data_IF_693501943199
#
_entry.id   IF_693501943199
#
_cell.length_a   1.000
_cell.length_b   1.000
_cell.length_c   1.000
_cell.angle_alpha   90.00
_cell.angle_beta   90.00
_cell.angle_gamma   90.00
#
_symmetry.space_group_name_H-M   'P 1'
#
loop_
_entity.id
_entity.type
_entity.pdbx_description
1 polymer ?
#
# COMPACT_ATOMS: atom_id res chain seq x y z
N UNK A 1 -21.28 9.65 13.85
CA UNK A 1 -20.80 10.07 13.13
C UNK A 1 -19.96 9.29 12.81
N UNK A 2 -19.12 9.42 11.60
CA UNK A 2 -18.55 8.34 11.04
C UNK A 2 -16.69 8.44 11.66
N UNK A 3 -16.22 7.37 11.36
CA UNK A 3 -14.84 7.65 11.70
C UNK A 3 -13.88 8.14 11.42
N UNK A 4 -14.02 8.66 10.18
CA UNK A 4 -13.36 9.74 8.87
C UNK A 4 -13.67 11.00 8.67
N UNK A 5 -14.94 11.41 9.14
CA UNK A 5 -15.41 12.63 9.03
C UNK A 5 -15.14 13.95 9.14
N UNK A 6 -15.06 14.50 8.06
CA UNK A 6 -13.97 15.67 7.72
C UNK A 6 -12.61 15.52 7.28
N UNK A 7 -11.75 14.45 7.80
CA UNK A 7 -10.88 13.72 7.19
C UNK A 7 -10.20 13.76 6.23
N UNK A 8 -9.08 14.34 5.42
CA UNK A 8 -8.71 14.14 4.05
C UNK A 8 -7.37 13.13 4.44
N UNK A 9 -7.96 12.22 3.10
CA UNK A 9 -7.10 10.71 3.07
C UNK A 9 -6.72 10.72 1.83
N UNK A 10 -5.08 10.33 1.47
CA UNK A 10 -4.53 10.40 0.19
C UNK A 10 -4.09 8.89 -0.04
N UNK A 11 -4.60 8.85 -0.80
CA UNK A 11 -4.05 7.10 -1.41
C UNK A 11 -3.57 7.47 -2.64
N UNK A 12 -2.18 6.51 -2.24
CA UNK A 12 -0.86 6.80 -3.94
C UNK A 12 -0.86 5.54 -4.16
N UNK A 13 -1.54 5.05 -5.07
CA UNK A 13 -2.30 3.91 -6.24
C UNK A 13 -3.47 3.14 -6.10
N UNK A 14 -4.47 4.35 -5.90
CA UNK A 14 -6.05 4.85 -5.67
C UNK A 14 -6.61 3.52 -6.80
N UNK A 15 -6.52 3.61 -8.07
CA UNK A 15 -7.55 3.50 -9.16
C UNK A 15 -7.85 2.20 -9.19
N UNK A 16 -6.82 1.30 -8.22
CA UNK A 16 -7.33 -0.18 -8.69
C UNK A 16 -7.06 -1.35 -6.70
N UNK A 17 -7.61 -2.50 -6.97
CA UNK A 17 -6.96 -3.20 -6.11
C UNK A 17 -7.46 -2.80 -4.61
N UNK A 18 -5.73 -2.61 -3.87
CA UNK A 18 -6.28 -2.43 -2.06
C UNK A 18 -6.29 -0.58 -2.20
N UNK A 19 -6.07 0.03 -2.97
CA UNK A 19 -5.64 1.01 -3.12
C UNK A 19 -7.60 1.82 -3.21
N UNK A 20 -7.86 1.51 -4.29
CA UNK A 20 -9.08 1.67 -4.61
C UNK A 20 -10.16 1.62 -3.58
N UNK A 21 -10.14 -0.03 -3.03
CA UNK A 21 -10.85 -0.42 -1.76
C UNK A 21 -10.67 0.72 -0.52
N UNK A 22 -9.27 0.67 -0.50
CA UNK A 22 -9.14 1.73 0.52
C UNK A 22 -9.92 3.35 0.55
N UNK A 23 -9.57 3.08 -0.57
CA UNK A 23 -10.41 4.90 -0.74
C UNK A 23 -11.77 4.45 -0.63
N UNK A 24 -12.59 3.40 -0.78
CA UNK A 24 -14.02 3.77 -1.24
C UNK A 24 -14.50 3.38 0.32
N UNK A 25 -13.79 2.76 1.30
CA UNK A 25 -13.97 2.49 2.56
C UNK A 25 -13.80 3.77 3.01
N UNK A 26 -12.83 4.43 2.87
CA UNK A 26 -12.09 5.95 3.85
C UNK A 26 -13.71 7.07 3.34
N UNK A 27 -13.82 6.76 2.45
CA UNK A 27 -14.99 7.61 1.26
C UNK A 27 -16.44 7.38 2.44
N UNK A 28 -16.74 5.83 2.50
CA UNK A 28 -17.60 5.63 2.72
C UNK A 28 -17.99 6.13 4.97
N UNK A 29 -16.60 6.35 5.16
CA UNK A 29 -16.59 6.53 6.83
C UNK A 29 -16.76 8.36 6.92
N UNK A 30 -16.79 9.19 5.29
CA UNK A 30 -17.15 10.45 5.83
C UNK A 30 -15.74 10.92 5.22
N UNK A 31 -14.56 10.63 4.58
CA UNK A 31 -13.30 11.46 4.38
C UNK A 31 -13.92 11.99 3.00
N UNK A 32 -12.69 13.04 3.19
CA UNK A 32 -12.45 13.32 1.56
C UNK A 32 -11.19 12.89 1.13
N UNK A 33 -11.20 12.30 -0.01
CA UNK A 33 -10.32 11.41 -0.55
C UNK A 33 -10.11 11.94 -1.96
N UNK A 34 -8.47 11.79 -2.11
CA UNK A 34 -7.37 11.91 -2.93
C UNK A 34 -7.01 10.79 -3.54
N UNK A 35 -7.08 10.26 -4.48
CA UNK A 35 -6.59 9.38 -5.32
C UNK A 35 -5.02 9.68 -6.69
N UNK A 36 -4.50 8.89 -6.34
CA UNK A 36 -3.25 8.88 -8.03
C UNK A 36 -3.23 7.72 -8.00
N UNK A 37 -2.40 7.67 -9.37
CA UNK A 37 -1.92 6.47 -10.29
C UNK A 37 -1.57 7.32 -11.59
N UNK A 38 -0.98 6.25 -12.07
CA UNK A 38 0.09 6.52 -13.28
C UNK A 38 -1.00 6.58 -14.92
N UNK A 39 -2.18 5.42 -14.94
CA UNK A 39 -3.06 5.19 -16.20
C UNK A 39 -4.32 6.71 -15.76
N UNK A 40 -4.21 7.32 -16.71
CA UNK A 40 -5.16 8.89 -16.07
C UNK A 40 -6.72 8.22 -16.31
N UNK A 41 -7.01 7.29 -17.32
CA UNK A 41 -8.62 7.10 -17.65
C UNK A 41 -9.23 6.40 -16.69
N UNK A 42 -8.62 5.17 -15.85
CA UNK A 42 -8.93 4.36 -15.04
C UNK A 42 -8.99 5.12 -13.56
N UNK A 43 -7.76 6.42 -13.84
CA UNK A 43 -8.47 6.65 -12.44
C UNK A 43 -9.15 7.78 -12.45
N UNK A 44 -9.76 8.44 -13.37
CA UNK A 44 -10.76 9.38 -13.77
C UNK A 44 -12.22 8.28 -13.33
N UNK A 45 -12.33 7.50 -13.91
CA UNK A 45 -13.28 6.54 -13.74
C UNK A 45 -13.56 6.44 -12.54
N UNK A 46 -12.41 5.59 -11.74
CA UNK A 46 -12.36 5.53 -9.60
C UNK A 46 -12.94 7.08 -9.34
N UNK A 47 -11.76 7.98 -9.55
CA UNK A 47 -12.47 9.35 -9.25
C UNK A 47 -13.85 10.04 -9.00
N UNK A 48 -14.31 9.61 -10.72
CA UNK A 48 -16.13 10.13 -10.56
C UNK A 48 -16.67 8.82 -9.66
N UNK A 49 -16.48 7.41 -9.78
CA UNK A 49 -17.14 6.38 -9.10
C UNK A 49 -17.50 6.98 -7.16
N UNK A 50 -16.07 7.65 -6.78
CA UNK A 50 -16.11 7.76 -5.50
C UNK A 50 -15.95 9.18 -5.15
N UNK A 51 -16.52 9.93 -5.95
CA UNK A 51 -16.07 11.32 -6.13
C UNK A 51 -15.29 12.07 -5.43
N UNK A 52 -13.92 11.60 -5.81
CA UNK A 52 -12.76 12.03 -5.15
C UNK A 52 -12.03 12.49 -6.29
N UNK A 53 -11.32 13.70 -5.31
CA UNK A 53 -10.50 14.14 -6.14
C UNK A 53 -8.80 13.53 -7.10
N UNK A 54 -8.31 13.66 -8.09
CA UNK A 54 -7.77 13.02 -8.96
C UNK A 54 -6.49 13.58 -9.26
N UNK A 55 -4.99 12.76 -9.18
CA UNK A 55 -3.93 13.31 -9.96
C UNK A 55 -3.44 12.09 -10.77
N UNK A 56 -3.05 12.23 -11.93
CA UNK A 56 -2.33 11.54 -12.58
C UNK A 56 -0.82 11.69 -12.98
N UNK A 57 0.17 10.51 -12.26
CA UNK A 57 1.58 11.08 -12.14
C UNK A 57 2.16 9.65 -12.20
N UNK A 58 3.54 9.23 -12.01
CA UNK A 58 3.82 8.43 -11.47
C UNK A 58 4.95 8.45 -10.54
N UNK A 59 4.32 8.17 -9.33
CA UNK A 59 4.74 8.42 -7.80
C UNK A 59 6.49 7.65 -7.48
N UNK A 60 7.13 7.22 -8.48
CA UNK A 60 8.48 7.50 -8.08
C UNK A 60 9.32 8.24 -9.34
N UNK A 61 8.57 8.99 -9.69
CA UNK A 61 9.33 10.24 -10.70
C UNK A 61 8.96 11.38 -9.23
N UNK A 62 10.24 11.61 -8.85
CA UNK A 62 10.17 11.92 -7.31
C UNK A 62 9.83 13.51 -7.68
N UNK A 63 9.91 14.42 -8.85
CA UNK A 63 9.92 15.53 -9.08
C UNK A 63 8.46 15.89 -9.62
N UNK A 64 7.55 14.67 -9.84
CA UNK A 64 5.83 14.68 -10.18
C UNK A 64 5.60 14.98 -8.94
N UNK A 65 5.75 13.53 -8.16
CA UNK A 65 5.24 13.21 -6.90
C UNK A 65 5.58 14.96 -5.50
N UNK A 66 6.86 15.31 -5.74
CA UNK A 66 6.74 16.64 -4.85
C UNK A 66 6.18 17.75 -5.23
N UNK A 67 5.46 17.87 -6.78
CA UNK A 67 4.82 18.96 -7.25
C UNK A 67 3.53 18.79 -6.55
N UNK A 68 3.19 17.70 -6.66
CA UNK A 68 1.68 16.62 -6.40
C UNK A 68 1.43 17.26 -4.85
N UNK A 69 2.98 16.81 -3.80
CA UNK A 69 2.80 17.39 -2.08
C UNK A 69 2.64 18.45 -2.23
N UNK A 70 3.02 19.54 -2.66
CA UNK A 70 3.40 21.24 -2.91
C UNK A 70 1.93 21.68 -3.31
N UNK A 71 0.95 20.90 -3.88
CA UNK A 71 -0.46 21.32 -4.10
C UNK A 71 -1.53 21.07 -3.35
N UNK A 72 -0.92 19.82 -2.46
CA UNK A 72 -2.21 19.14 -1.50
C UNK A 72 -2.66 20.38 -0.55
N UNK A 73 -4.16 20.18 -0.51
CA UNK A 73 -5.02 20.80 1.10
C UNK A 73 -4.06 20.59 2.43
N UNK A 74 -3.66 20.82 2.98
CA UNK A 74 -3.48 21.61 4.57
C UNK A 74 -4.24 21.70 5.33
N UNK A 75 -4.09 20.84 6.28
CA UNK A 75 -3.76 19.68 6.66
C UNK A 75 -4.01 18.54 5.70
N UNK A 76 -3.20 17.27 5.93
CA UNK A 76 -3.61 15.63 5.36
C UNK A 76 -3.54 15.25 6.76
N UNK A 77 -4.78 14.96 6.98
CA UNK A 77 -4.62 13.43 7.73
C UNK A 77 -4.11 12.33 7.93
N UNK A 78 -4.36 11.78 6.42
CA UNK A 78 -3.88 10.28 6.55
C UNK A 78 -3.22 10.14 5.21
N UNK A 79 -2.24 9.20 5.03
CA UNK A 79 -2.03 9.13 3.49
C UNK A 79 -1.27 7.43 3.46
N UNK A 80 -1.94 6.57 2.48
CA UNK A 80 -1.85 5.35 2.35
C UNK A 80 -1.15 5.31 1.03
N UNK A 81 0.26 4.72 0.64
CA UNK A 81 0.85 4.15 -0.05
C UNK A 81 0.83 2.47 -0.62
N UNK A 82 -0.01 2.54 -1.47
CA UNK A 82 0.05 1.03 -2.38
C UNK A 82 1.41 1.18 -3.43
N UNK A 83 1.97 0.28 -3.34
CA UNK A 83 3.18 0.03 -4.52
C UNK A 83 3.21 -0.56 -5.75
N UNK A 84 3.68 -0.74 -6.82
CA UNK A 84 3.57 -1.69 -8.08
C UNK A 84 3.64 -3.21 -7.62
N UNK A 85 3.34 -3.94 -8.81
CA UNK A 85 3.45 -5.46 -7.97
C UNK A 85 5.05 -5.51 -7.90
N UNK A 86 5.46 -6.77 -7.00
CA UNK A 86 7.11 -7.02 -6.87
C UNK A 86 7.26 -7.90 -7.75
N UNK A 87 8.94 -7.54 -8.21
CA UNK A 87 9.51 -8.60 -9.18
C UNK A 87 10.21 -9.73 -8.68
N UNK A 88 9.75 -10.64 -9.55
CA UNK A 88 10.58 -12.16 -9.18
C UNK A 88 11.13 -12.64 -10.69
N UNK A 89 12.11 -12.98 -9.82
CA UNK A 89 13.28 -13.92 -11.33
C UNK A 89 14.28 -14.59 -10.36
N UNK A 90 14.05 -16.04 -10.90
CA UNK A 90 15.86 -16.76 -10.34
C UNK A 90 16.69 -16.24 -10.54
N UNK A 91 18.09 -16.14 -9.45
CA UNK A 91 19.17 -15.63 -9.35
C UNK A 91 20.25 -15.02 -11.25
N UNK A 92 19.51 -16.19 -12.05
CA UNK A 92 20.19 -16.58 -13.27
C UNK A 92 19.41 -15.54 -14.36
N UNK A 93 18.22 -15.34 -14.26
CA UNK A 93 17.58 -14.63 -14.83
C UNK A 93 16.85 -12.80 -14.36
N UNK A 94 17.73 -12.80 -13.48
CA UNK A 94 17.72 -11.74 -12.91
C UNK A 94 18.16 -10.15 -13.75
N UNK A 95 17.29 -9.21 -13.81
CA UNK A 95 17.58 -8.33 -14.16
C UNK A 95 18.17 -7.41 -13.45
N UNK A 96 19.09 -6.74 -13.13
CA UNK A 96 19.31 -5.92 -12.45
C UNK A 96 18.36 -4.15 -12.63
N UNK A 97 18.28 -3.64 -13.65
CA UNK A 97 17.28 -2.86 -13.84
C UNK A 97 15.75 -2.65 -13.23
N UNK A 98 15.43 -3.66 -13.45
CA UNK A 98 14.41 -4.18 -12.61
C UNK A 98 14.18 -4.22 -11.59
N UNK A 99 15.51 -4.73 -10.65
CA UNK A 99 15.79 -4.87 -9.23
C UNK A 99 16.17 -3.11 -8.77
N UNK A 100 16.68 -2.46 -9.40
CA UNK A 100 16.99 -0.81 -9.27
C UNK A 100 15.33 -0.26 -9.07
N UNK A 101 14.63 -0.50 -10.02
CA UNK A 101 13.20 0.02 -10.29
C UNK A 101 12.38 -0.71 -8.80
N UNK A 102 12.60 -1.89 -8.44
CA UNK A 102 11.69 -2.30 -7.52
C UNK A 102 12.29 -1.75 -6.19
N UNK A 103 13.95 -1.83 -5.67
CA UNK A 103 14.28 -0.66 -4.64
C UNK A 103 13.82 0.15 -4.66
N UNK A 104 13.92 1.58 -5.69
CA UNK A 104 12.93 2.62 -6.04
C UNK A 104 11.51 2.75 -5.51
N UNK A 105 10.61 1.42 -6.05
CA UNK A 105 9.19 1.75 -5.60
C UNK A 105 9.15 1.56 -3.92
N UNK A 106 9.69 0.60 -3.52
CA UNK A 106 9.49 -0.25 -2.45
C UNK A 106 10.22 -0.23 -0.93
N UNK A 107 11.08 1.05 -1.40
CA UNK A 107 12.48 1.02 -0.26
C UNK A 107 12.42 2.38 -0.29
N UNK A 108 12.59 3.18 -1.49
CA UNK A 108 12.98 4.84 -1.69
C UNK A 108 11.84 5.59 -1.71
N UNK A 109 10.89 5.38 -2.51
CA UNK A 109 9.30 5.92 -2.48
C UNK A 109 8.74 5.95 -1.10
N UNK A 110 8.51 5.33 -0.03
CA UNK A 110 8.24 5.20 1.33
C UNK A 110 8.90 6.31 1.92
N UNK A 111 10.47 6.19 1.60
CA UNK A 111 11.39 7.59 2.07
C UNK A 111 10.71 8.67 1.92
N UNK A 112 11.07 8.82 0.63
CA UNK A 112 10.36 10.40 -0.22
C UNK A 112 9.21 10.84 0.65
N UNK A 113 7.75 10.11 0.56
CA UNK A 113 7.15 10.02 0.80
C UNK A 113 7.06 10.42 2.27
N UNK A 114 7.27 10.14 3.28
CA UNK A 114 7.55 10.58 4.80
C UNK A 114 8.13 11.69 4.56
N UNK A 115 9.20 11.96 3.78
CA UNK A 115 10.17 13.49 3.66
C UNK A 115 8.76 14.59 2.88
N UNK A 116 8.10 14.30 2.52
CA UNK A 116 7.25 15.43 1.27
C UNK A 116 6.31 15.06 2.86
N UNK A 117 5.83 14.81 3.82
CA UNK A 117 4.94 14.78 4.93
C UNK A 117 5.02 15.63 5.78
N UNK A 118 6.41 16.04 5.74
CA UNK A 118 6.65 16.43 6.64
C UNK A 118 6.21 18.21 6.67
N UNK A 119 5.16 18.56 7.85
CA UNK A 119 4.22 19.95 7.58
C UNK A 119 3.49 19.84 6.63
N UNK A 120 2.76 18.09 6.60
CA UNK A 120 1.99 18.54 5.35
C UNK A 120 0.33 17.19 6.30
N UNK A 121 0.76 16.57 6.88
CA UNK A 121 0.54 15.57 7.58
C UNK A 121 -0.04 15.80 8.97
N UNK A 122 -0.78 16.25 9.82
CA UNK A 122 -1.45 16.86 10.92
C UNK A 122 -0.77 15.92 12.41
N UNK A 123 -0.20 16.31 12.84
CA UNK A 123 0.19 15.76 14.37
C UNK A 123 -1.19 14.90 14.66
N UNK A 124 -0.84 13.74 14.83
CA UNK A 124 -1.34 12.25 15.17
C UNK A 124 -2.29 11.66 13.95
N UNK A 125 -2.05 12.21 12.67
CA UNK A 125 -2.08 11.83 11.06
C UNK A 125 -1.83 10.61 11.21
N UNK A 126 -1.32 9.67 9.88
CA UNK A 126 -1.20 8.64 9.69
C UNK A 126 -0.54 8.35 8.03
N UNK A 127 0.80 7.91 8.27
CA UNK A 127 1.65 7.28 6.86
C UNK A 127 1.20 5.70 7.18
N UNK A 128 0.83 5.44 6.06
CA UNK A 128 0.49 3.83 5.89
C UNK A 128 1.10 3.18 4.39
N UNK A 129 2.04 2.00 4.41
CA UNK A 129 2.59 1.39 3.65
C UNK A 129 2.13 0.17 4.08
N UNK A 130 2.30 -0.51 2.14
CA UNK A 130 1.96 -1.51 2.17
C UNK A 130 3.08 -2.63 1.97
N UNK A 131 3.12 -3.17 2.65
CA UNK A 131 4.69 -4.51 2.44
C UNK A 131 3.98 -5.55 1.86
N UNK A 132 4.59 -6.79 2.40
CA UNK A 132 4.38 -8.43 2.19
C UNK A 132 5.08 -9.14 3.05
N UNK A 133 4.95 -10.51 2.89
CA UNK A 133 5.04 -11.48 4.08
C UNK A 133 5.99 -12.08 3.45
N UNK A 134 6.85 -12.43 2.09
CA UNK A 134 7.49 -12.30 1.22
C UNK A 134 8.99 -12.63 2.07
N UNK A 135 9.37 -11.81 2.97
CA UNK A 135 10.88 -11.66 3.43
C UNK A 135 10.64 -12.89 4.46
N UNK A 136 9.85 -13.37 4.52
CA UNK A 136 9.69 -14.15 6.28
C UNK A 136 9.71 -16.05 5.60
N UNK A 137 9.49 -16.00 4.16
CA UNK A 137 9.52 -17.33 3.65
C UNK A 137 11.11 -17.52 2.39
N UNK A 138 12.07 -18.25 2.25
CA UNK A 138 12.91 -18.07 1.38
C UNK A 138 12.21 -19.06 0.27
N UNK A 139 12.26 -18.20 -1.21
CA UNK A 139 11.96 -19.13 -2.45
C UNK A 139 12.97 -18.81 -3.52
N UNK A 140 13.26 -19.90 -4.42
CA UNK A 140 13.46 -19.04 -5.77
C UNK A 140 13.00 -18.26 -6.37
N UNK A 141 13.56 -17.13 -6.82
CA UNK A 141 12.91 -15.61 -7.59
C UNK A 141 12.48 -14.68 -6.58
N UNK A 142 12.96 -15.01 -5.34
CA UNK A 142 12.71 -13.85 -4.15
C UNK A 142 13.96 -13.16 -3.43
N UNK A 143 15.20 -13.66 -4.12
CA UNK A 143 16.40 -12.89 -3.56
C UNK A 143 16.18 -10.68 -3.60
N UNK A 144 15.28 -10.19 -4.07
CA UNK A 144 15.06 -8.78 -4.19
C UNK A 144 14.05 -8.72 -3.60
N UNK A 145 12.88 -8.98 -3.88
CA UNK A 145 11.69 -8.56 -3.28
C UNK A 145 11.68 -9.33 -2.03
N UNK A 146 12.08 -10.56 -1.11
CA UNK A 146 12.07 -10.95 0.09
C UNK A 146 13.03 -10.14 0.82
N UNK A 147 14.33 -9.45 0.33
CA UNK A 147 14.92 -8.44 0.94
C UNK A 147 14.27 -7.22 1.31
N UNK A 148 13.25 -6.80 -0.01
CA UNK A 148 12.73 -5.42 0.42
C UNK A 148 11.72 -5.47 1.29
N UNK A 149 10.84 -6.38 1.52
CA UNK A 149 9.98 -6.74 2.28
C UNK A 149 10.36 -7.35 3.39
N UNK A 150 11.46 -7.64 3.90
CA UNK A 150 12.65 -7.69 5.13
C UNK A 150 12.69 -6.13 5.70
N UNK A 151 13.25 -5.40 4.91
CA UNK A 151 13.54 -3.96 5.18
C UNK A 151 12.64 -3.01 5.42
N UNK A 152 10.94 -3.52 5.46
CA UNK A 152 10.13 -2.91 5.18
C UNK A 152 9.58 -2.50 6.98
N UNK A 153 9.61 -3.60 7.67
CA UNK A 153 9.85 -3.23 9.07
C UNK A 153 10.45 -2.62 10.12
N UNK A 154 11.60 -2.15 9.43
CA UNK A 154 12.66 -1.87 10.40
C UNK A 154 12.69 -0.38 9.67
N UNK A 155 11.88 -0.06 8.24
CA UNK A 155 11.98 1.46 8.12
C UNK A 155 10.86 1.73 8.73
N UNK A 156 9.68 1.25 8.61
CA UNK A 156 8.39 1.56 9.41
C UNK A 156 9.10 2.12 11.19
N UNK A 157 9.65 1.58 11.59
CA UNK A 157 10.04 1.62 13.32
C UNK A 157 10.65 2.88 13.29
N UNK A 158 12.04 3.08 12.40
CA UNK A 158 12.65 4.62 12.17
C UNK A 158 11.83 5.60 12.18
N UNK A 159 10.71 5.73 10.91
CA UNK A 159 10.03 6.23 10.41
C UNK A 159 9.46 7.07 11.53
N UNK A 160 8.37 5.89 12.42
CA UNK A 160 7.70 6.26 13.29
C UNK A 160 8.17 7.00 14.55
N UNK A 161 9.53 7.23 15.02
CA UNK A 161 10.34 7.81 15.60
C UNK A 161 10.46 9.45 15.31
N UNK A 162 10.96 9.68 13.74
CA UNK A 162 11.60 10.38 13.18
C UNK A 162 10.54 11.26 13.14
N UNK A 163 9.16 10.76 12.34
CA UNK A 163 7.96 11.86 12.25
C UNK A 163 7.20 11.82 13.40
N UNK A 164 7.40 11.50 14.42
CA UNK A 164 6.70 11.94 16.00
C UNK A 164 6.38 13.49 15.58
N UNK A 165 4.51 13.46 16.02
CA UNK A 165 3.87 12.56 16.06
C UNK A 165 3.24 12.06 15.43
N UNK A 166 3.54 12.38 14.01
CA UNK A 166 2.68 11.43 12.36
C UNK A 166 2.56 9.84 12.52
N UNK A 167 2.08 9.14 12.93
CA UNK A 167 1.71 7.66 13.24
C UNK A 167 2.62 7.43 11.88
N UNK A 168 3.08 6.53 12.05
CA UNK A 168 4.22 5.52 10.93
C UNK A 168 3.25 3.69 10.83
N UNK A 169 2.79 2.90 9.88
CA UNK A 169 2.63 1.73 10.18
C UNK A 169 2.62 0.89 8.40
N UNK A 170 2.84 -0.30 8.74
CA UNK A 170 2.85 -1.46 8.08
C UNK A 170 2.04 -2.12 7.96
N UNK A 171 1.20 -2.64 6.33
CA UNK A 171 0.53 -3.34 6.64
C UNK A 171 0.94 -4.36 5.15
N UNK A 172 1.52 -5.53 5.83
CA UNK A 172 2.19 -6.71 5.47
C UNK A 172 0.96 -7.65 4.80
N UNK A 173 1.07 -7.70 3.48
CA UNK A 173 -0.17 -8.75 3.04
C UNK A 173 0.11 -10.05 2.87
N UNK A 174 0.08 -10.89 2.25
CA UNK A 174 0.22 -12.39 2.10
C UNK A 174 -0.65 -12.13 0.37
N UNK A 175 -1.06 -13.26 -0.03
CA UNK A 175 -1.64 -13.23 -1.00
C UNK A 175 -2.62 -12.74 -1.59
N UNK A 176 -3.04 -11.42 -2.14
CA UNK A 176 -4.64 -10.69 -2.34
C UNK A 176 -5.14 -10.89 -3.15
N UNK A 177 -6.25 -11.69 -3.50
CA UNK A 177 -7.17 -11.37 -4.74
C UNK A 177 -7.51 -9.95 -5.55
N UNK A 178 -6.49 -10.02 -6.25
CA UNK A 178 -6.60 -8.12 -6.69
C UNK A 178 -6.39 -8.45 -8.76
N UNK A 179 -6.83 -7.38 -9.60
CA UNK A 179 -6.07 -7.24 -10.98
C UNK A 179 -4.80 -7.26 -11.08
N UNK A 180 -3.99 -7.02 -10.04
CA UNK A 180 -2.52 -7.25 -9.87
C UNK A 180 -2.02 -8.57 -9.58
N UNK A 181 -2.85 -9.39 -8.64
CA UNK A 181 -2.67 -10.87 -8.97
C UNK A 181 -3.00 -11.90 -10.53
N UNK A 182 -4.52 -11.49 -10.29
CA UNK A 182 -4.56 -12.03 -11.76
C UNK A 182 -3.54 -11.33 -13.00
N UNK A 183 -3.01 -10.19 -12.99
CA UNK A 183 -1.80 -10.41 -14.16
C UNK A 183 -0.65 -11.00 -13.83
N UNK A 184 0.17 -10.88 -12.72
CA UNK A 184 0.75 -11.76 -12.29
C UNK A 184 1.00 -13.27 -12.68
N UNK A 185 -0.07 -14.19 -12.10
CA UNK A 185 -0.56 -15.56 -12.29
C UNK A 185 -1.19 -15.95 -13.70
N UNK A 186 -1.83 -14.86 -14.17
CA UNK A 186 -2.70 -15.65 -15.80
C UNK A 186 -3.60 -16.65 -15.44
N UNK A 187 -3.14 -17.42 -16.45
CA UNK A 187 -3.86 -19.07 -16.62
C UNK A 187 -3.76 -19.70 -15.01
N UNK A 188 -2.64 -19.15 -14.09
CA UNK A 188 -2.70 -19.90 -13.10
C UNK A 188 -3.33 -19.09 -11.67
N UNK A 189 -4.27 -18.22 -11.84
CA UNK A 189 -4.95 -17.50 -10.83
C UNK A 189 -5.99 -18.21 -10.26
N UNK A 190 -6.99 -19.17 -10.94
CA UNK A 190 -8.05 -19.79 -10.54
C UNK A 190 -7.31 -21.29 -9.82
N UNK A 191 -6.25 -21.46 -9.94
CA UNK A 191 -5.63 -23.09 -9.59
C UNK A 191 -4.94 -22.66 -8.47
N UNK A 192 -4.54 -21.28 -8.27
CA UNK A 192 -4.32 -20.53 -6.98
C UNK A 192 -4.84 -20.10 -5.85
N UNK A 193 -6.26 -19.60 -6.10
CA UNK A 193 -7.29 -19.36 -5.43
C UNK A 193 -7.72 -20.74 -4.57
N UNK A 194 -8.05 -21.90 -5.38
CA UNK A 194 -8.57 -23.12 -4.81
C UNK A 194 -7.22 -23.48 -4.28
N UNK A 195 -5.96 -23.69 -4.61
CA UNK A 195 -5.23 -24.12 -3.36
C UNK A 195 -5.49 -22.95 -2.32
N UNK A 196 -4.87 -21.70 -2.25
CA UNK A 196 -5.47 -20.96 -0.98
C UNK A 196 -6.55 -20.99 0.30
N UNK A 197 -7.82 -21.75 -0.53
CA UNK A 197 -8.62 -22.09 0.14
C UNK A 197 -9.22 -23.36 0.55
N UNK A 198 -8.36 -24.29 0.02
CA UNK A 198 -8.02 -25.76 0.67
C UNK A 198 -6.75 -25.69 1.97
N UNK A 199 -5.77 -24.28 2.13
CA UNK A 199 -4.68 -24.39 2.86
C UNK A 199 -4.50 -23.31 3.87
N UNK A 200 -5.58 -22.31 3.39
CA UNK A 200 -5.51 -20.80 4.78
C UNK A 200 -5.79 -21.79 5.66
N UNK A 201 -5.45 -21.33 7.00
CA UNK A 201 -6.66 -21.54 8.56
C UNK A 201 -7.60 -20.95 8.25
N UNK A 202 -7.75 -19.57 7.34
CA UNK A 202 -8.96 -18.98 7.36
C UNK A 202 -9.91 -19.22 6.29
N UNK A 203 -9.62 -20.41 5.87
CA UNK A 203 -10.63 -21.30 4.73
C UNK A 203 -11.25 -20.52 3.33
N UNK A 204 -10.43 -18.95 3.07
CA UNK A 204 -10.60 -18.40 2.25
C UNK A 204 -9.56 -17.44 1.40
N UNK A 205 -9.20 -17.03 0.21
CA UNK A 205 -8.70 -15.99 -0.03
C UNK A 205 -8.76 -14.89 0.57
N UNK A 206 -7.79 -14.09 1.05
CA UNK A 206 -8.13 -12.71 1.45
C UNK A 206 -8.10 -11.66 0.37
N UNK A 207 -9.20 -10.88 0.41
CA UNK A 207 -9.55 -9.82 -0.67
C UNK A 207 -8.80 -8.83 -0.13
N UNK A 208 -9.24 -7.71 -1.30
CA UNK A 208 -8.79 -5.88 -0.80
C UNK A 208 -9.56 -5.34 0.25
N UNK A 209 -10.64 -5.67 0.48
CA UNK A 209 -11.72 -5.48 1.74
C UNK A 209 -11.16 -5.56 2.89
N UNK A 210 -10.37 -6.56 3.38
CA UNK A 210 -9.86 -7.16 4.25
C UNK A 210 -8.58 -5.96 4.61
N UNK A 211 -7.68 -5.46 3.78
CA UNK A 211 -7.04 -4.83 3.33
C UNK A 211 -7.59 -3.40 3.91
N UNK A 212 -8.23 -2.89 3.13
CA UNK A 212 -9.38 -1.58 3.27
C UNK A 212 -9.96 -1.38 4.91
N UNK A 213 -10.29 -2.41 5.33
CA UNK A 213 -11.04 -2.59 6.56
C UNK A 213 -9.68 -2.04 7.84
N UNK A 214 -8.54 -2.91 7.84
CA UNK A 214 -7.51 -2.92 8.54
C UNK A 214 -6.49 -1.36 8.20
N UNK A 215 -6.65 -0.72 6.98
CA UNK A 215 -5.55 0.55 6.66
C UNK A 215 -7.17 1.46 7.71
N UNK A 216 -7.84 1.46 7.39
CA UNK A 216 -9.24 2.62 7.95
C UNK A 216 -8.83 2.15 9.70
N UNK A 217 -8.92 1.29 10.06
CA UNK A 217 -9.09 0.87 11.46
C UNK A 217 -7.26 1.38 12.33
N UNK A 218 -6.36 1.29 11.57
CA UNK A 218 -5.17 2.11 11.61
C UNK A 218 -5.24 3.54 11.52
N UNK A 219 -5.62 4.07 10.61
CA UNK A 219 -6.46 5.48 10.75
C UNK A 219 -6.91 6.02 11.99
N UNK A 220 -8.03 5.22 12.39
CA UNK A 220 -8.97 5.72 13.48
C UNK A 220 -7.99 5.51 14.83
N UNK A 221 -7.59 4.26 15.03
CA UNK A 221 -7.18 3.85 16.54
C UNK A 221 -5.67 4.67 16.76
N UNK A 222 -5.59 5.87 17.27
CA UNK A 222 -4.68 6.61 17.40
C UNK A 222 -3.45 6.10 18.50
N UNK A 223 -3.55 4.99 18.62
CA UNK A 223 -2.66 4.55 20.13
C UNK A 223 -1.48 3.58 18.96
N UNK A 224 -1.97 3.00 17.82
CA UNK A 224 -1.02 2.54 16.99
C UNK A 224 -0.26 3.28 15.32
N UNK A 225 1.24 2.97 16.29
CA UNK A 225 2.23 3.90 15.45
C UNK A 225 3.86 2.78 15.76
N UNK A 226 4.60 2.30 14.48
CA UNK A 226 5.74 1.63 14.26
C UNK A 226 5.63 0.52 14.23
N UNK A 227 4.42 0.29 14.10
CA UNK A 227 4.17 -1.57 13.88
C UNK A 227 3.87 -2.11 12.20
N UNK A 228 4.24 -3.11 12.34
CA UNK A 228 3.95 -3.99 11.10
C UNK A 228 2.35 -5.08 11.62
N UNK A 229 1.53 -4.67 10.20
CA UNK A 229 0.49 -5.91 10.83
C UNK A 229 0.46 -6.86 9.26
N UNK A 230 0.46 -8.01 9.90
CA UNK A 230 0.17 -8.93 9.16
C UNK A 230 -1.73 -9.21 8.46
N UNK A 231 -1.67 -9.50 7.35
CA UNK A 231 -2.82 -9.90 7.11
C UNK A 231 -2.81 -10.43 5.75
N UNK A 232 -2.66 -12.08 5.58
CA UNK A 232 -2.37 -12.95 4.93
C UNK A 232 -3.18 -14.53 5.40
N UNK A 233 -4.34 -14.05 5.69
CA UNK A 233 -5.33 -15.51 5.99
C UNK A 233 -4.20 -16.59 6.81
N UNK A 234 -3.23 -16.60 7.57
CA UNK A 234 -2.32 -17.59 8.34
C UNK A 234 -1.41 -18.37 6.91
N UNK A 235 -1.18 -17.22 5.67
CA UNK A 235 0.03 -18.16 4.80
C UNK A 235 1.30 -18.22 5.53
N UNK A 236 1.71 -17.67 6.52
CA UNK A 236 2.79 -18.30 7.29
C UNK A 236 3.12 -18.99 7.79
N UNK A 237 2.16 -19.38 8.44
CA UNK A 237 1.91 -20.97 8.89
C UNK A 237 1.71 -22.02 8.53
N UNK A 238 1.31 -21.98 6.62
CA UNK A 238 1.11 -23.67 6.16
C UNK A 238 1.91 -23.62 5.09
#
# INVERSE_FOLDING_TARGET
MTELDGQTVVVIGGSLGIGLETARRARAEGAKVIITARNAERLEAAGQELGAETAAFDATDFAQLKDFFDGLPTPIDHILVTGPGPYYAPLPELDLDRARADLESHLLLPIQIAKLSIGKVRPGGTLLFMGGTGGRKSAPGMSVIGALTAAGPALTRNLAVELAPIRVNLIAAGFVDTPLSATLLGDQLDARREQLRATLPIGRVVGPEDIANLAVQLMTNTALTGATYDIDGGQQLV
#
